data_IF_873134542033
#
_entry.id   IF_873134542033
#
_cell.length_a   1.000
_cell.length_b   1.000
_cell.length_c   1.000
_cell.angle_alpha   90.00
_cell.angle_beta   90.00
_cell.angle_gamma   90.00
#
_symmetry.space_group_name_H-M   'P 1'
#
loop_
_entity.id
_entity.type
_entity.pdbx_description
1 polymer ?
#
# COMPACT_ATOMS: atom_id res chain seq x y z
N UNK A 1 9.12 16.51 29.99
CA UNK A 1 8.03 16.61 29.14
C UNK A 1 7.02 16.91 29.42
N UNK A 2 6.59 18.67 28.86
CA UNK A 2 6.00 19.29 29.68
C UNK A 2 4.50 19.34 28.55
N UNK A 3 3.22 19.52 29.15
CA UNK A 3 2.12 19.44 28.93
C UNK A 3 0.97 20.81 29.41
N UNK A 4 0.60 21.61 28.95
CA UNK A 4 -0.25 22.43 29.34
C UNK A 4 -1.19 21.80 30.63
N UNK A 5 -1.61 22.63 31.40
CA UNK A 5 -3.07 22.14 32.22
C UNK A 5 -4.00 21.39 31.88
N UNK A 6 -4.62 22.15 30.84
CA UNK A 6 -5.99 21.75 29.98
C UNK A 6 -5.47 20.84 29.53
N UNK A 7 -4.79 20.26 28.65
CA UNK A 7 -4.52 18.74 28.23
C UNK A 7 -3.94 17.42 29.18
N UNK A 8 -3.62 18.04 30.57
CA UNK A 8 -2.88 17.12 31.50
C UNK A 8 -3.33 15.70 31.69
N UNK A 9 -4.23 15.52 31.35
CA UNK A 9 -6.09 14.27 31.41
C UNK A 9 -5.51 13.47 30.22
N UNK A 10 -5.08 14.23 29.36
CA UNK A 10 -5.13 13.26 27.74
C UNK A 10 -3.82 12.69 27.73
N UNK A 11 -2.73 12.79 28.94
CA UNK A 11 -1.82 11.83 29.05
C UNK A 11 -2.03 10.46 29.75
N UNK A 12 -1.73 9.57 29.25
CA UNK A 12 -2.25 8.37 30.05
C UNK A 12 -0.95 7.27 30.40
N UNK A 13 0.45 8.27 29.68
CA UNK A 13 1.66 7.19 30.69
C UNK A 13 2.94 8.15 30.28
N UNK A 14 3.66 8.41 30.90
CA UNK A 14 4.72 8.84 30.61
C UNK A 14 5.94 7.90 31.00
N UNK A 15 6.95 7.63 30.02
CA UNK A 15 8.03 6.45 30.86
C UNK A 15 9.30 7.48 30.08
N UNK A 16 10.78 6.69 31.23
CA UNK A 16 12.04 6.84 30.25
C UNK A 16 11.99 5.62 30.26
N UNK A 17 13.06 4.53 28.86
CA UNK A 17 13.57 3.49 27.94
C UNK A 17 14.73 3.84 28.16
N UNK A 18 15.44 3.54 29.57
CA UNK A 18 17.16 3.50 29.31
C UNK A 18 17.97 2.22 28.93
N UNK A 19 17.11 1.90 27.83
CA UNK A 19 17.68 0.42 27.63
C UNK A 19 17.46 0.65 26.10
N UNK A 20 17.01 1.77 25.46
CA UNK A 20 16.28 1.98 23.91
C UNK A 20 17.50 2.19 23.31
N UNK A 21 17.78 1.25 22.29
CA UNK A 21 19.53 1.45 21.13
C UNK A 21 19.02 2.49 20.10
N UNK A 22 18.26 3.96 21.22
CA UNK A 22 18.76 5.06 19.77
C UNK A 22 20.07 5.27 20.48
N UNK A 23 21.16 5.24 19.00
CA UNK A 23 22.13 5.93 19.11
C UNK A 23 22.80 7.48 19.57
N UNK A 24 22.57 7.74 20.73
CA UNK A 24 22.22 9.24 21.56
C UNK A 24 22.79 8.96 23.11
N UNK A 25 23.42 9.33 23.60
CA UNK A 25 23.56 9.23 24.87
C UNK A 25 22.41 10.04 26.02
N UNK A 26 20.95 10.10 25.04
CA UNK A 26 20.00 10.54 26.34
C UNK A 26 18.93 9.45 26.18
N UNK A 27 18.30 9.18 27.29
CA UNK A 27 17.66 8.71 27.59
C UNK A 27 16.07 8.82 26.62
N UNK A 28 15.42 8.11 26.21
CA UNK A 28 14.17 9.05 25.63
C UNK A 28 12.58 8.40 26.84
N UNK A 29 12.10 9.76 26.35
CA UNK A 29 10.79 9.46 27.37
C UNK A 29 9.27 9.66 26.07
N UNK A 30 8.97 8.72 26.91
CA UNK A 30 7.84 8.23 25.45
C UNK A 30 6.90 8.36 26.41
N UNK A 31 5.68 9.29 25.78
CA UNK A 31 4.37 9.74 26.35
C UNK A 31 3.35 9.00 25.44
N UNK A 32 2.18 8.45 26.44
CA UNK A 32 1.13 8.20 25.69
C UNK A 32 0.13 8.73 25.88
N UNK A 33 -0.53 9.39 24.80
CA UNK A 33 -1.45 10.23 24.81
C UNK A 33 -3.02 9.77 23.96
N UNK A 34 -4.15 10.50 24.74
CA UNK A 34 -5.59 10.05 24.05
C UNK A 34 -6.33 11.61 23.81
N UNK A 35 -6.32 11.73 22.15
CA UNK A 35 -6.77 12.69 21.65
C UNK A 35 -7.75 12.71 20.69
N UNK A 36 -8.68 13.34 20.57
CA UNK A 36 -8.89 14.06 19.62
C UNK A 36 -8.81 15.06 18.64
N UNK A 37 -8.43 14.42 17.40
CA UNK A 37 -7.79 14.95 16.63
C UNK A 37 -8.91 15.20 15.16
N UNK A 38 -9.26 16.71 14.29
CA UNK A 38 -9.57 16.58 13.56
C UNK A 38 -8.39 16.71 12.34
N UNK A 39 -8.76 15.84 11.19
CA UNK A 39 -7.95 15.78 10.31
C UNK A 39 -7.91 16.51 9.43
N UNK A 40 -7.43 17.56 9.41
CA UNK A 40 -7.16 18.76 8.43
C UNK A 40 -6.96 18.68 6.64
N UNK A 41 -7.47 17.34 6.43
CA UNK A 41 -7.61 17.02 4.90
C UNK A 41 -8.13 17.84 3.85
N UNK A 42 -6.75 18.87 3.44
CA UNK A 42 -6.70 19.70 2.05
C UNK A 42 -7.17 18.76 0.55
N UNK A 43 -8.21 18.94 0.18
CA UNK A 43 -8.61 18.22 -0.79
C UNK A 43 -7.36 18.33 -1.83
N UNK A 44 -6.79 16.56 -2.24
CA UNK A 44 -5.96 17.13 -3.04
C UNK A 44 -6.05 17.70 -4.65
N UNK A 45 -6.34 18.88 -4.81
CA UNK A 45 -6.45 19.11 -6.11
C UNK A 45 -5.37 19.38 -7.39
N UNK A 46 -4.50 18.10 -7.86
CA UNK A 46 -3.34 18.07 -8.19
C UNK A 46 -4.28 16.98 -9.69
N UNK A 47 -5.12 17.30 -10.35
CA UNK A 47 -5.98 16.92 -11.28
C UNK A 47 -4.59 16.88 -12.54
N UNK A 48 -4.17 15.49 -12.51
CA UNK A 48 -3.56 15.14 -13.59
C UNK A 48 -4.47 15.00 -14.99
N UNK A 49 -3.72 16.21 -15.82
CA UNK A 49 -4.34 15.07 -17.09
C UNK A 49 -3.39 14.36 -18.07
N UNK A 50 -3.95 13.51 -18.87
CA UNK A 50 -2.74 12.81 -19.44
C UNK A 50 -2.82 13.17 -20.94
N UNK A 51 -1.63 14.22 -20.91
CA UNK A 51 -0.50 14.67 -21.63
C UNK A 51 -0.26 14.27 -22.94
N UNK A 52 0.38 12.43 -22.39
CA UNK A 52 0.69 11.79 -23.95
C UNK A 52 -0.65 11.79 -24.92
N UNK A 53 -1.97 11.82 -24.55
CA UNK A 53 -2.88 11.88 -25.94
C UNK A 53 -2.99 12.53 -26.88
N UNK A 54 -2.79 14.13 -26.08
CA UNK A 54 -2.42 15.64 -27.22
C UNK A 54 -0.85 14.98 -28.06
N UNK A 55 0.11 14.45 -27.14
CA UNK A 55 1.34 13.78 -28.05
C UNK A 55 0.93 12.88 -29.12
N UNK A 56 -0.12 12.01 -28.89
CA UNK A 56 -0.35 10.84 -29.86
C UNK A 56 -1.22 11.36 -31.15
N UNK A 57 -2.00 12.20 -30.52
CA UNK A 57 -3.12 12.61 -31.50
C UNK A 57 -3.69 13.87 -31.83
N UNK A 58 -2.77 14.20 -33.47
CA UNK A 58 -3.21 15.64 -33.86
C UNK A 58 -4.19 16.07 -33.78
N UNK A 59 -5.29 15.39 -33.69
CA UNK A 59 -6.95 16.20 -34.55
C UNK A 59 -7.52 16.69 -32.77
N UNK A 60 -6.88 15.76 -31.71
CA UNK A 60 -7.29 15.83 -30.48
C UNK A 60 -6.56 17.66 -30.21
N UNK A 61 -5.42 17.52 -30.48
CA UNK A 61 -4.73 18.50 -29.77
C UNK A 61 -4.88 20.01 -30.73
N UNK A 62 -5.65 19.59 -31.98
CA UNK A 62 -6.48 21.19 -33.02
C UNK A 62 -7.69 21.08 -32.15
N UNK A 63 -8.54 20.70 -31.76
CA UNK A 63 -9.89 20.55 -30.97
C UNK A 63 -9.83 21.50 -29.51
N UNK A 64 -8.41 20.95 -29.02
CA UNK A 64 -8.17 21.17 -27.71
C UNK A 64 -7.56 23.14 -27.80
N UNK A 65 -6.76 23.15 -28.65
CA UNK A 65 -6.05 24.52 -28.79
C UNK A 65 -7.28 25.94 -29.23
N UNK A 66 -8.08 24.59 -30.40
CA UNK A 66 -9.41 25.47 -30.95
C UNK A 66 -10.27 26.13 -29.43
N UNK A 67 -10.57 24.90 -28.48
CA UNK A 67 -11.83 25.00 -27.29
C UNK A 67 -11.05 25.89 -26.47
N UNK A 68 -9.67 26.30 -25.81
CA UNK A 68 -8.65 27.11 -25.47
C UNK A 68 -9.27 28.23 -25.44
N UNK A 69 -9.10 28.70 -26.95
CA UNK A 69 -8.88 29.83 -27.40
C UNK A 69 -10.20 30.51 -27.31
N UNK A 70 -11.12 29.89 -27.97
CA UNK A 70 -12.51 30.25 -27.74
C UNK A 70 -13.16 30.42 -26.37
N UNK A 71 -12.64 30.00 -25.37
CA UNK A 71 -13.28 30.21 -24.13
C UNK A 71 -12.12 31.26 -23.27
N UNK A 72 -10.85 31.56 -23.73
CA UNK A 72 -10.23 32.91 -23.64
C UNK A 72 -10.85 34.00 -23.84
N UNK A 73 -11.36 33.52 -25.69
CA UNK A 73 -11.84 34.98 -26.07
C UNK A 73 -12.83 35.84 -25.36
N UNK A 74 -13.74 34.63 -24.96
CA UNK A 74 -15.08 35.04 -24.16
C UNK A 74 -15.15 35.85 -22.89
N UNK A 75 -14.05 35.46 -22.02
CA UNK A 75 -13.50 36.19 -20.71
C UNK A 75 -12.67 37.22 -21.37
N UNK A 76 -12.50 37.87 -22.20
CA UNK A 76 -11.15 39.01 -22.00
C UNK A 76 -11.34 39.92 -21.72
N UNK A 77 -12.56 40.40 -21.17
CA UNK A 77 -13.04 41.66 -20.38
C UNK A 77 -12.66 42.25 -19.26
N UNK A 78 -11.56 41.36 -18.38
CA UNK A 78 -11.53 41.37 -16.91
C UNK A 78 -9.99 42.20 -17.32
N UNK A 79 -10.61 43.82 -16.30
CA UNK A 79 -9.16 44.96 -16.47
C UNK A 79 -8.01 44.23 -15.23
N UNK A 80 -8.25 43.36 -14.37
CA UNK A 80 -7.46 42.78 -13.10
C UNK A 80 -6.09 41.17 -13.41
N UNK A 81 -5.40 41.40 -13.72
CA UNK A 81 -4.61 40.41 -14.04
C UNK A 81 -4.83 39.24 -13.07
N UNK A 82 -4.91 39.38 -12.11
CA UNK A 82 -5.48 38.13 -11.02
C UNK A 82 -6.38 37.32 -11.43
N UNK A 83 -7.53 38.34 -11.91
CA UNK A 83 -8.83 37.54 -12.14
C UNK A 83 -8.73 37.07 -13.61
N UNK A 84 -7.74 37.65 -14.48
CA UNK A 84 -7.64 37.15 -15.76
C UNK A 84 -6.74 36.03 -15.81
N UNK A 85 -5.95 35.39 -14.36
CA UNK A 85 -4.97 34.14 -14.13
C UNK A 85 -6.19 33.24 -13.61
N UNK A 86 -7.34 33.53 -13.09
CA UNK A 86 -8.16 32.14 -12.43
C UNK A 86 -8.72 32.56 -13.48
N UNK A 87 -9.15 33.25 -14.61
CA UNK A 87 -10.11 32.62 -15.79
C UNK A 87 -9.50 32.07 -16.38
N UNK A 88 -7.90 31.62 -16.42
CA UNK A 88 -7.62 31.16 -17.80
C UNK A 88 -7.38 29.56 -17.11
N UNK A 89 -6.81 30.00 -15.89
CA UNK A 89 -7.27 28.60 -14.98
C UNK A 89 -8.20 27.70 -14.93
N UNK A 90 -9.10 28.44 -15.03
CA UNK A 90 -10.54 27.52 -15.00
C UNK A 90 -11.06 27.23 -16.16
N UNK A 91 -10.68 27.99 -17.76
CA UNK A 91 -11.04 27.58 -19.07
C UNK A 91 -10.05 26.41 -19.32
N UNK A 92 -8.72 26.83 -18.91
CA UNK A 92 -8.34 25.47 -19.11
C UNK A 92 -8.82 24.30 -18.51
N UNK A 93 -9.07 24.46 -17.57
CA UNK A 93 -9.62 22.97 -16.79
C UNK A 93 -10.49 22.67 -17.43
N UNK A 94 -11.47 23.34 -17.72
CA UNK A 94 -12.81 22.88 -18.50
C UNK A 94 -12.35 22.19 -19.94
N UNK A 95 -11.47 23.20 -20.85
CA UNK A 95 -11.58 22.81 -22.08
C UNK A 95 -10.72 21.26 -22.15
N UNK A 96 -9.57 20.76 -20.89
CA UNK A 96 -9.27 19.72 -20.32
C UNK A 96 -10.42 18.90 -20.34
N UNK A 97 -11.24 18.94 -19.37
CA UNK A 97 -12.35 18.18 -19.03
C UNK A 97 -13.09 17.67 -20.14
N UNK A 98 -13.12 18.48 -21.05
CA UNK A 98 -14.17 18.32 -22.15
C UNK A 98 -13.63 16.57 -23.35
N UNK A 99 -12.16 17.54 -23.38
CA UNK A 99 -11.70 16.50 -24.29
C UNK A 99 -10.64 15.55 -23.36
N UNK A 100 -10.23 15.62 -22.64
CA UNK A 100 -9.42 14.73 -21.68
C UNK A 100 -10.25 14.31 -20.65
N UNK A 101 -11.51 13.53 -21.02
CA UNK A 101 -12.04 12.41 -19.56
C UNK A 101 -10.63 12.48 -18.25
N UNK A 102 -10.61 12.98 -17.28
CA UNK A 102 -9.82 12.91 -16.17
C UNK A 102 -8.67 11.28 -16.40
N UNK A 103 -7.66 11.68 -16.25
CA UNK A 103 -6.49 10.34 -16.44
C UNK A 103 -6.95 9.76 -14.95
N UNK A 104 -7.94 8.49 -15.27
CA UNK A 104 -7.90 7.38 -14.20
C UNK A 104 -6.48 7.31 -14.24
N UNK A 105 -6.11 7.52 -12.99
CA UNK A 105 -4.97 7.15 -12.00
C UNK A 105 -4.42 5.88 -12.73
N UNK A 106 -3.43 6.09 -13.96
CA UNK A 106 -2.93 4.44 -14.50
C UNK A 106 -3.33 3.36 -13.89
N UNK A 107 -4.14 2.28 -14.94
CA UNK A 107 -4.90 1.37 -14.34
C UNK A 107 -3.92 0.48 -13.36
N UNK A 108 -4.02 0.49 -12.09
CA UNK A 108 -3.72 -0.24 -11.07
C UNK A 108 -4.69 -1.47 -10.98
N UNK A 109 -4.41 -2.46 -12.29
CA UNK A 109 -5.05 -3.73 -11.77
C UNK A 109 -5.39 -3.45 -10.61
N UNK A 110 -6.83 -3.39 -10.19
CA UNK A 110 -7.53 -3.59 -8.29
C UNK A 110 -7.79 -4.97 -8.48
N UNK A 111 -7.66 -5.64 -7.31
CA UNK A 111 -8.54 -6.58 -7.10
C UNK A 111 -9.18 -6.96 -6.44
N UNK A 112 -10.59 -7.31 -6.01
CA UNK A 112 -11.14 -7.88 -5.43
C UNK A 112 -11.08 -8.55 -4.13
N UNK A 113 -10.56 -8.37 -2.82
CA UNK A 113 -10.24 -9.79 -2.13
C UNK A 113 -11.70 -9.79 -1.24
N UNK A 114 -11.82 -11.40 -1.25
CA UNK A 114 -13.01 -12.11 -0.61
C UNK A 114 -13.20 -11.69 0.86
N UNK A 115 -12.55 -10.47 1.30
CA UNK A 115 -12.96 -10.17 2.77
C UNK A 115 -13.38 -8.40 2.81
N UNK A 116 -14.49 -8.93 3.18
CA UNK A 116 -15.55 -7.75 3.65
C UNK A 116 -15.15 -6.98 4.70
N UNK A 117 -15.00 -5.73 4.96
CA UNK A 117 -14.60 -4.86 5.93
C UNK A 117 -15.87 -4.83 6.59
N UNK A 118 -15.82 -5.21 8.14
CA UNK A 118 -16.26 -5.42 9.22
C UNK A 118 -17.24 -4.48 9.66
N UNK A 119 -17.23 -3.50 9.33
CA UNK A 119 -18.04 -1.83 9.42
C UNK A 119 -18.34 -1.21 8.45
N UNK A 120 -17.67 -1.07 7.05
CA UNK A 120 -18.38 -0.51 5.98
C UNK A 120 -19.32 -1.55 4.98
N UNK A 121 -19.33 -3.10 5.44
CA UNK A 121 -19.56 -3.96 5.34
C UNK A 121 -18.99 -4.30 3.21
N UNK A 122 -18.21 -3.16 2.77
CA UNK A 122 -17.83 -3.46 1.61
C UNK A 122 -17.02 -4.39 1.22
N UNK A 123 -16.65 -4.37 -0.13
CA UNK A 123 -15.53 -5.39 -0.32
C UNK A 123 -14.62 -4.49 -0.48
N UNK A 124 -13.35 -5.37 0.46
CA UNK A 124 -11.85 -4.57 0.50
C UNK A 124 -11.53 -4.58 -0.92
N UNK A 125 -11.21 -3.91 -2.09
CA UNK A 125 -10.05 -3.48 -3.13
C UNK A 125 -8.74 -3.06 -2.68
N UNK A 126 -7.84 -4.26 -3.57
CA UNK A 126 -6.54 -3.45 -3.46
C UNK A 126 -5.76 -3.61 -4.52
N UNK A 127 -4.22 -3.09 -5.03
CA UNK A 127 -3.88 -3.47 -5.89
C UNK A 127 -3.46 -4.81 -6.24
N UNK A 128 -3.48 -5.50 -7.32
CA UNK A 128 -2.82 -6.47 -7.40
C UNK A 128 -1.31 -6.89 -7.49
N UNK A 129 -0.64 -6.21 -7.84
CA UNK A 129 1.04 -6.49 -7.08
C UNK A 129 1.06 -6.30 -5.72
N UNK A 130 0.07 -5.79 -4.82
CA UNK A 130 0.21 -6.08 -3.24
C UNK A 130 -0.87 -7.19 -3.01
N UNK A 131 -1.80 -7.35 -3.56
CA UNK A 131 -1.97 -8.78 -3.40
C UNK A 131 -1.21 -9.75 -3.66
N UNK A 132 -0.72 -9.52 -4.69
CA UNK A 132 -0.08 -11.08 -4.95
C UNK A 132 1.64 -10.95 -3.89
N UNK A 133 1.83 -9.70 -3.62
CA UNK A 133 3.33 -9.87 -2.98
C UNK A 133 2.73 -10.33 -1.35
N UNK A 134 0.99 -10.22 -0.86
CA UNK A 134 0.75 -10.38 0.26
C UNK A 134 0.68 -12.25 0.26
N UNK A 135 0.26 -12.58 -1.02
CA UNK A 135 -0.06 -13.99 -1.06
C UNK A 135 1.48 -14.80 -0.72
N UNK A 136 2.48 -14.56 -1.47
CA UNK A 136 3.74 -15.25 -1.72
C UNK A 136 4.89 -14.99 -0.75
N UNK A 137 5.02 -13.61 0.32
CA UNK A 137 5.85 -13.52 1.13
C UNK A 137 6.20 -14.25 2.11
N UNK A 138 4.86 -15.39 3.10
CA UNK A 138 5.08 -15.78 3.97
C UNK A 138 5.27 -17.27 3.67
N UNK A 139 5.90 -17.71 2.75
CA UNK A 139 6.72 -18.41 2.22
C UNK A 139 7.94 -18.97 3.54
N UNK A 140 8.35 -18.28 3.63
CA UNK A 140 10.04 -18.63 4.52
C UNK A 140 9.28 -18.51 5.54
N UNK A 141 8.65 -18.12 6.40
CA UNK A 141 7.89 -17.98 7.61
C UNK A 141 6.93 -19.18 7.53
N UNK A 142 6.30 -19.79 7.13
CA UNK A 142 5.47 -20.83 7.03
C UNK A 142 6.52 -22.03 6.71
N UNK A 143 7.74 -21.99 6.62
CA UNK A 143 8.77 -23.35 6.47
C UNK A 143 9.38 -23.41 7.93
N UNK A 144 9.80 -21.64 8.41
CA UNK A 144 10.31 -21.40 9.86
C UNK A 144 9.22 -22.23 10.91
N UNK A 145 8.25 -21.85 10.57
CA UNK A 145 7.46 -22.62 11.42
C UNK A 145 6.98 -24.17 11.78
N UNK A 146 7.61 -24.26 10.26
CA UNK A 146 7.32 -25.70 10.43
C UNK A 146 8.39 -26.11 10.77
N UNK A 147 9.50 -25.74 10.73
CA UNK A 147 10.92 -26.46 11.32
C UNK A 147 10.55 -26.34 12.92
N UNK A 148 10.52 -25.03 13.50
CA UNK A 148 10.05 -24.89 14.73
C UNK A 148 9.22 -25.38 15.56
N UNK A 149 8.03 -25.68 14.96
CA UNK A 149 6.95 -26.30 15.96
C UNK A 149 7.28 -27.62 15.94
N UNK A 150 8.23 -28.53 15.71
CA UNK A 150 8.52 -30.38 15.49
C UNK A 150 8.91 -30.36 17.19
N UNK A 151 8.07 -31.47 17.40
CA UNK A 151 8.86 -31.83 19.11
C UNK A 151 10.18 -32.05 19.67
N UNK A 152 10.78 -31.71 18.61
CA UNK A 152 12.36 -32.08 18.81
C UNK A 152 13.26 -30.76 19.22
N UNK A 153 12.63 -30.12 20.23
CA UNK A 153 13.21 -28.56 20.88
C UNK A 153 14.15 -28.89 21.98
N UNK A 154 15.49 -29.17 21.27
CA UNK A 154 17.25 -29.15 22.54
C UNK A 154 17.36 -27.82 22.89
N UNK A 155 16.97 -27.56 24.20
CA UNK A 155 17.77 -26.53 24.43
C UNK A 155 19.04 -26.62 24.74
N UNK A 156 20.04 -26.77 23.97
CA UNK A 156 21.36 -26.65 23.77
C UNK A 156 22.36 -25.40 23.78
N UNK A 157 23.44 -25.11 24.53
CA UNK A 157 24.42 -23.57 25.00
C UNK A 157 25.71 -23.83 23.64
N UNK A 158 25.69 -25.09 22.94
CA UNK A 158 26.66 -25.24 21.66
C UNK A 158 26.19 -24.82 20.51
N UNK A 159 26.31 -23.65 19.78
CA UNK A 159 25.97 -23.24 18.79
C UNK A 159 25.70 -24.40 17.44
N UNK A 160 26.75 -24.94 17.57
CA UNK A 160 27.63 -26.10 15.80
C UNK A 160 26.29 -27.32 16.67
N UNK A 161 25.91 -28.05 17.34
CA UNK A 161 24.66 -28.27 18.13
C UNK A 161 23.43 -28.08 17.26
N UNK A 162 23.61 -26.63 17.71
CA UNK A 162 21.94 -26.20 17.19
C UNK A 162 22.12 -26.09 15.39
N UNK A 163 22.49 -25.40 14.76
CA UNK A 163 23.10 -25.53 13.14
C UNK A 163 23.09 -27.53 13.10
N UNK A 164 23.32 -28.08 13.34
CA UNK A 164 23.61 -29.45 13.05
C UNK A 164 22.00 -29.81 12.90
N UNK A 165 21.02 -29.75 14.44
CA UNK A 165 19.73 -30.10 14.34
C UNK A 165 18.55 -29.36 13.43
N UNK A 166 19.07 -28.20 13.30
CA UNK A 166 18.39 -27.61 12.43
C UNK A 166 18.61 -27.55 10.71
N UNK A 167 20.05 -27.69 10.59
CA UNK A 167 19.94 -28.28 8.94
C UNK A 167 19.18 -30.07 8.70
N UNK A 168 19.29 -31.16 10.13
CA UNK A 168 18.74 -32.03 9.71
C UNK A 168 17.09 -31.84 9.87
N UNK A 169 16.36 -31.27 10.42
CA UNK A 169 14.65 -30.91 10.43
C UNK A 169 14.10 -30.29 9.22
N UNK A 170 15.39 -29.39 8.55
CA UNK A 170 14.70 -29.05 7.60
C UNK A 170 15.18 -29.82 6.13
N UNK A 171 15.85 -31.00 6.30
CA UNK A 171 16.24 -31.85 5.34
C UNK A 171 14.86 -32.75 5.58
N UNK A 172 14.59 -33.09 6.61
CA UNK A 172 13.53 -33.67 7.23
C UNK A 172 11.86 -33.25 6.74
N UNK A 173 11.83 -32.01 6.35
CA UNK A 173 10.68 -31.36 6.03
C UNK A 173 10.43 -31.21 4.61
N UNK A 174 11.86 -30.93 4.04
CA UNK A 174 12.31 -30.85 2.67
C UNK A 174 11.54 -32.52 1.94
N UNK A 175 12.50 -33.45 2.10
CA UNK A 175 12.01 -34.69 2.33
C UNK A 175 10.39 -35.26 2.48
N UNK A 176 9.74 -35.19 3.38
CA UNK A 176 8.47 -35.19 3.56
C UNK A 176 7.25 -34.46 2.40
N UNK A 177 8.07 -32.98 2.21
CA UNK A 177 7.18 -32.50 0.80
C UNK A 177 7.49 -32.96 -0.52
N UNK A 178 8.75 -33.43 -0.63
CA UNK A 178 8.53 -34.41 -1.75
C UNK A 178 7.93 -35.18 -1.99
N UNK A 179 7.81 -36.30 -0.67
CA UNK A 179 6.95 -37.30 -0.91
C UNK A 179 5.51 -36.94 -0.51
N UNK A 180 4.69 -36.01 -0.28
CA UNK A 180 3.65 -35.60 -0.77
C UNK A 180 3.23 -35.11 -1.80
N UNK A 181 4.28 -34.66 -2.45
CA UNK A 181 4.15 -34.44 -3.93
C UNK A 181 3.82 -35.11 -4.43
N UNK A 182 4.82 -36.43 -4.48
CA UNK A 182 4.63 -37.36 -5.32
C UNK A 182 3.44 -38.27 -5.07
N UNK A 183 2.75 -38.68 -3.89
CA UNK A 183 1.90 -39.24 -3.44
C UNK A 183 0.61 -39.01 -3.99
N UNK A 184 0.60 -37.20 -3.49
CA UNK A 184 -0.69 -36.70 -4.22
C UNK A 184 -0.54 -36.55 -5.68
N UNK A 185 0.24 -36.39 -6.49
CA UNK A 185 0.31 -36.45 -8.11
C UNK A 185 -0.13 -37.89 -8.66
N UNK A 186 0.12 -39.25 -7.88
CA UNK A 186 0.11 -40.57 -7.92
C UNK A 186 -1.56 -41.14 -7.90
N UNK A 187 -2.11 -39.97 -6.61
CA UNK A 187 -3.56 -40.53 -6.37
C UNK A 187 -4.34 -39.45 -7.68
N UNK A 188 -4.01 -38.16 -8.18
CA UNK A 188 -4.26 -37.55 -9.40
C UNK A 188 -4.76 -38.12 -10.69
N UNK A 189 -3.61 -38.92 -11.18
CA UNK A 189 -3.44 -40.03 -12.18
C UNK A 189 -4.31 -41.12 -12.12
N UNK A 190 -4.19 -41.64 -10.76
CA UNK A 190 -5.76 -42.84 -10.59
C UNK A 190 -7.02 -42.43 -10.79
N UNK A 191 -7.67 -40.91 -10.45
CA UNK A 191 -8.41 -40.43 -10.49
C UNK A 191 -8.75 -40.00 -11.96
N UNK A 192 -7.89 -39.93 -13.10
CA UNK A 192 -8.19 -39.36 -14.52
C UNK A 192 -8.35 -40.57 -15.09
N UNK A 193 -7.44 -41.83 -15.13
CA UNK A 193 -7.33 -43.34 -15.56
C UNK A 193 -8.53 -44.03 -15.31
N UNK A 194 -9.46 -43.86 -14.17
CA UNK A 194 -10.46 -44.59 -13.62
C UNK A 194 -11.94 -44.26 -14.42
N UNK A 195 -12.03 -43.35 -15.42
CA UNK A 195 -13.61 -42.95 -16.45
C UNK A 195 -13.22 -43.50 -17.38
#
# INVERSE_FOLDING_TARGET
MMISKRYRKALLLAKTYPSADCYSDHVPVVGKFKLKLKKNSKPFTNIKFDLAILKTNQTIREKYQISVQNKFETLGDAEEVEQQWENFKSAKMEAATEIHGQEKSSDLNNVTIGKTNLVTKEVVIKLEAVHQYNQFMGAVDRSDQMVTNNAFKRCTLKWWKKAFFHMFMLGMLNAYIVHKATVTRKRRHKFLDGT
#
